data_IF_419165339252
#
_entry.id   IF_419165339252
#
_cell.length_a   1.000
_cell.length_b   1.000
_cell.length_c   1.000
_cell.angle_alpha   90.00
_cell.angle_beta   90.00
_cell.angle_gamma   90.00
#
_symmetry.space_group_name_H-M   'P 1'
#
loop_
_entity.id
_entity.type
_entity.pdbx_description
1 polymer ?
#
# COMPACT_ATOMS: atom_id res chain seq x y z
N UNK A 1 16.84 34.87 -2.46
CA UNK A 1 17.41 34.04 -1.05
C UNK A 1 18.97 33.71 -0.85
N UNK A 2 19.83 34.55 0.05
CA UNK A 2 20.98 34.37 -0.12
C UNK A 2 21.31 33.19 1.35
N UNK A 3 21.34 31.99 0.86
CA UNK A 3 22.20 31.14 1.75
C UNK A 3 23.52 31.15 2.06
N UNK A 4 23.54 31.93 3.66
CA UNK A 4 24.56 32.12 4.77
C UNK A 4 26.02 31.21 4.00
N UNK A 5 27.05 31.74 3.75
CA UNK A 5 28.40 30.37 3.54
C UNK A 5 28.59 29.55 4.97
N UNK A 6 28.18 27.83 4.39
CA UNK A 6 28.14 27.20 5.17
C UNK A 6 28.28 25.94 4.66
N UNK A 7 29.33 25.06 5.25
CA UNK A 7 29.42 24.05 4.42
C UNK A 7 29.20 22.82 3.39
N UNK A 8 27.49 23.83 3.27
CA UNK A 8 26.36 22.30 2.46
C UNK A 8 27.03 22.48 1.24
N UNK A 9 27.07 21.34 0.52
CA UNK A 9 27.64 21.10 -0.68
C UNK A 9 25.74 21.18 -1.65
N UNK A 10 25.19 21.11 -0.85
CA UNK A 10 23.44 20.34 -1.91
C UNK A 10 22.62 21.58 -1.08
N UNK A 11 21.75 21.87 -1.84
CA UNK A 11 20.16 21.97 -1.75
C UNK A 11 19.79 21.09 -1.77
N UNK A 12 18.16 20.68 -1.38
CA UNK A 12 16.58 20.36 -1.60
C UNK A 12 15.70 21.14 -2.03
N UNK A 13 15.32 21.50 -3.07
CA UNK A 13 14.19 22.29 -3.54
C UNK A 13 12.98 21.22 -3.34
N UNK A 14 11.87 22.19 -2.79
CA UNK A 14 10.36 21.10 -2.84
C UNK A 14 9.87 22.64 -3.44
N UNK A 15 8.61 22.00 -3.73
CA UNK A 15 7.27 23.03 -3.86
C UNK A 15 5.73 22.14 -3.79
N UNK A 16 4.76 22.80 -4.00
CA UNK A 16 3.26 22.64 -3.84
C UNK A 16 3.11 21.49 -5.06
N UNK A 17 3.95 21.83 -6.26
CA UNK A 17 4.18 20.67 -7.36
C UNK A 17 5.45 19.71 -7.68
N UNK A 18 6.35 20.36 -6.83
CA UNK A 18 7.38 19.15 -6.77
C UNK A 18 8.16 18.71 -5.61
N UNK A 19 8.21 17.25 -5.44
CA UNK A 19 9.09 16.52 -4.41
C UNK A 19 9.97 17.10 -4.08
N UNK A 20 10.91 16.91 -3.06
CA UNK A 20 11.97 17.37 -2.89
C UNK A 20 13.34 16.98 -3.31
N UNK A 21 13.60 17.68 -4.48
CA UNK A 21 14.54 17.58 -5.71
C UNK A 21 15.91 17.80 -4.79
N UNK A 22 17.09 17.59 -4.94
CA UNK A 22 18.55 17.40 -4.37
C UNK A 22 19.08 18.03 -5.72
N UNK A 23 20.07 19.01 -5.37
CA UNK A 23 20.89 19.88 -6.00
C UNK A 23 22.23 20.44 -5.70
N UNK A 24 23.46 20.43 -6.38
CA UNK A 24 24.71 20.81 -6.12
C UNK A 24 24.41 22.61 -6.07
N UNK A 25 25.51 23.02 -5.10
CA UNK A 25 25.35 23.91 -4.57
C UNK A 25 27.12 24.47 -5.39
N UNK A 26 26.80 25.59 -6.24
CA UNK A 26 28.43 26.31 -6.67
C UNK A 26 29.17 26.76 -5.39
N UNK A 27 30.23 26.07 -5.94
CA UNK A 27 31.16 26.42 -4.94
C UNK A 27 31.38 28.35 -4.74
N UNK A 28 31.13 28.84 -6.14
CA UNK A 28 31.83 30.58 -6.23
C UNK A 28 30.54 30.81 -7.14
N UNK A 29 29.48 32.43 -7.01
CA UNK A 29 29.06 32.72 -7.26
C UNK A 29 27.52 32.42 -7.37
N UNK A 30 26.63 32.30 -8.69
CA UNK A 30 25.39 32.60 -8.44
C UNK A 30 24.97 30.63 -8.73
N UNK A 31 23.99 30.12 -8.26
CA UNK A 31 23.24 28.79 -8.25
C UNK A 31 22.40 28.08 -9.02
N UNK A 32 22.38 27.84 -10.48
CA UNK A 32 21.52 27.71 -10.99
C UNK A 32 21.27 26.19 -10.58
N UNK A 33 19.49 26.51 -10.27
CA UNK A 33 18.84 25.19 -10.29
C UNK A 33 18.01 24.67 -11.13
N UNK A 34 18.09 23.46 -12.14
CA UNK A 34 17.51 23.06 -13.09
C UNK A 34 16.58 21.69 -12.36
N UNK A 35 15.36 21.95 -12.58
CA UNK A 35 14.75 21.12 -12.81
C UNK A 35 13.96 19.98 -13.52
N UNK A 36 14.07 18.53 -13.28
CA UNK A 36 13.85 18.16 -14.73
C UNK A 36 12.09 17.98 -15.03
N UNK A 37 12.24 17.81 -16.48
CA UNK A 37 10.91 18.49 -16.88
C UNK A 37 9.54 16.66 -15.91
N UNK A 38 8.45 17.73 -15.92
CA UNK A 38 7.93 16.46 -14.84
C UNK A 38 7.19 15.87 -15.72
N UNK A 39 6.93 14.21 -15.01
CA UNK A 39 5.81 13.32 -15.50
C UNK A 39 4.72 13.53 -14.75
N UNK A 40 3.59 12.88 -15.68
CA UNK A 40 2.40 12.96 -14.98
C UNK A 40 1.57 11.36 -14.71
N UNK A 41 0.63 11.19 -13.31
CA UNK A 41 0.36 9.63 -13.15
C UNK A 41 -0.84 10.37 -13.23
N UNK A 42 -2.00 9.38 -13.34
CA UNK A 42 -3.44 9.20 -13.65
C UNK A 42 -3.64 8.35 -12.71
N UNK A 43 -4.92 8.32 -11.73
CA UNK A 43 -4.72 7.21 -10.74
C UNK A 43 -6.81 7.12 -11.06
N UNK A 44 -7.24 6.11 -11.86
CA UNK A 44 -8.42 5.55 -11.63
C UNK A 44 -8.99 4.31 -10.38
N UNK A 45 -10.11 4.67 -9.58
CA UNK A 45 -10.52 3.75 -8.31
C UNK A 45 -11.95 3.63 -8.46
N UNK A 46 -12.37 2.54 -8.60
CA UNK A 46 -13.19 2.03 -8.85
C UNK A 46 -14.07 0.52 -9.04
N UNK A 47 -14.00 0.14 -7.23
CA UNK A 47 -13.77 -1.17 -7.17
C UNK A 47 -15.23 -1.51 -5.92
N UNK A 48 -16.28 -2.05 -6.39
CA UNK A 48 -17.72 -2.76 -6.12
C UNK A 48 -16.94 -3.43 -4.29
N UNK A 49 -17.65 -2.43 -2.95
CA UNK A 49 -17.04 -2.69 -1.58
C UNK A 49 -15.59 -2.44 -1.49
N UNK A 50 -15.10 -2.06 -2.21
CA UNK A 50 -14.27 -0.97 -1.20
C UNK A 50 -14.73 -0.03 -0.30
N UNK A 51 -14.35 0.75 0.00
CA UNK A 51 -14.33 2.44 1.13
C UNK A 51 -14.69 2.92 0.34
N UNK A 52 -15.53 4.33 0.81
CA UNK A 52 -15.84 5.08 0.28
C UNK A 52 -14.15 6.40 -0.22
N UNK A 53 -13.74 6.32 0.31
CA UNK A 53 -12.36 6.94 0.45
C UNK A 53 -11.14 5.85 0.83
N UNK A 54 -10.40 6.19 -0.02
CA UNK A 54 -8.96 5.11 0.19
C UNK A 54 -7.76 6.42 0.05
N UNK A 55 -7.05 5.65 0.35
CA UNK A 55 -5.48 6.69 -0.08
C UNK A 55 -4.73 5.68 -0.85
N UNK A 56 -3.67 6.82 -1.79
CA UNK A 56 -2.86 6.32 -2.42
C UNK A 56 -1.77 6.64 -1.97
N UNK A 57 -0.85 5.39 -1.60
CA UNK A 57 0.28 5.55 -1.30
C UNK A 57 0.96 5.60 -2.68
N UNK A 58 2.55 6.64 -2.23
CA UNK A 58 3.45 6.40 -3.51
C UNK A 58 4.65 7.15 -3.19
N UNK A 59 5.82 6.18 -3.08
CA UNK A 59 7.10 6.61 -2.77
C UNK A 59 8.12 6.80 -4.44
N UNK A 60 9.29 7.87 -4.61
CA UNK A 60 10.21 7.73 -4.92
C UNK A 60 11.28 6.80 -4.69
N UNK A 61 11.97 5.84 -5.49
CA UNK A 61 12.54 4.76 -4.83
C UNK A 61 14.19 5.39 -4.76
N UNK A 62 14.61 6.05 -4.35
CA UNK A 62 15.88 7.17 -4.47
C UNK A 62 17.15 5.84 -4.07
N UNK A 63 17.50 4.89 -3.65
CA UNK A 63 18.27 4.00 -3.21
C UNK A 63 19.22 4.01 -4.62
N UNK A 64 19.38 4.35 -5.62
CA UNK A 64 19.47 4.48 -6.86
C UNK A 64 20.53 5.64 -7.57
N UNK A 65 19.67 6.23 -7.07
CA UNK A 65 19.71 7.98 -7.90
C UNK A 65 21.00 8.74 -6.82
N UNK A 66 22.01 9.14 -7.46
CA UNK A 66 22.88 9.57 -7.28
C UNK A 66 23.06 11.35 -6.63
N UNK A 67 23.26 11.57 -4.82
CA UNK A 67 22.61 12.51 -4.27
C UNK A 67 21.70 12.74 -3.61
N UNK A 68 20.36 11.91 -3.10
CA UNK A 68 19.29 11.86 -2.86
C UNK A 68 19.86 10.64 -1.60
N UNK A 69 21.25 10.48 -0.83
CA UNK A 69 21.42 9.93 0.24
C UNK A 69 20.74 10.69 1.74
N UNK A 70 20.18 9.51 2.16
CA UNK A 70 19.36 9.95 3.30
C UNK A 70 17.96 10.47 3.07
N UNK A 71 17.79 10.98 2.11
CA UNK A 71 16.26 11.52 0.75
C UNK A 71 15.25 10.06 1.15
N UNK A 72 14.22 11.30 1.89
CA UNK A 72 12.90 9.94 1.39
C UNK A 72 11.73 10.70 1.27
N UNK A 73 11.34 10.58 -0.28
CA UNK A 73 9.88 11.09 -0.73
C UNK A 73 8.82 10.23 -0.77
N UNK A 74 7.79 10.17 0.25
CA UNK A 74 6.61 9.30 -0.13
C UNK A 74 5.90 9.98 0.52
N UNK A 75 4.65 10.21 -0.07
CA UNK A 75 2.86 10.68 0.10
C UNK A 75 2.26 9.75 -0.07
N UNK A 76 1.02 10.33 0.62
CA UNK A 76 -0.55 9.48 0.66
C UNK A 76 -1.41 10.85 0.38
N UNK A 77 -2.41 10.46 -0.43
CA UNK A 77 -3.25 11.38 -1.42
C UNK A 77 -4.25 10.76 -1.30
N UNK A 78 -5.75 11.18 -0.65
CA UNK A 78 -7.14 10.46 -0.72
C UNK A 78 -7.52 10.66 -2.01
N UNK A 79 -8.29 9.45 -2.43
CA UNK A 79 -9.34 9.38 -3.44
C UNK A 79 -10.36 8.74 -3.26
N UNK A 80 -11.42 9.02 -3.61
CA UNK A 80 -12.83 8.84 -3.87
C UNK A 80 -13.10 7.80 -4.69
N UNK A 81 -13.75 6.47 -3.72
CA UNK A 81 -14.10 5.13 -4.56
C UNK A 81 -15.14 5.73 -6.01
N UNK A 82 -15.14 5.42 -6.90
CA UNK A 82 -15.77 5.69 -8.36
C UNK A 82 -15.18 7.23 -9.02
N UNK A 83 -13.79 7.37 -8.45
CA UNK A 83 -13.25 8.56 -8.79
C UNK A 83 -11.56 8.82 -9.36
N UNK A 84 -10.74 9.89 -9.70
CA UNK A 84 -9.67 9.61 -10.09
C UNK A 84 -9.42 10.76 -9.52
N UNK A 85 -7.65 10.48 -9.36
CA UNK A 85 -6.67 11.66 -9.26
C UNK A 85 -5.99 11.61 -10.00
N UNK A 86 -5.17 12.88 -10.01
CA UNK A 86 -4.20 13.26 -11.29
C UNK A 86 -3.27 14.08 -10.38
N UNK A 87 -2.00 13.43 -10.45
CA UNK A 87 -0.69 14.03 -10.06
C UNK A 87 0.20 14.36 -11.24
N UNK A 88 0.24 15.47 -11.44
CA UNK A 88 0.59 16.57 -12.73
C UNK A 88 2.09 16.54 -12.94
N UNK A 89 2.68 16.46 -11.46
CA UNK A 89 4.27 17.13 -11.81
C UNK A 89 5.03 16.37 -10.67
N UNK A 90 4.87 15.10 -11.29
CA UNK A 90 5.95 13.66 -10.53
C UNK A 90 7.32 14.30 -11.07
N UNK A 91 8.49 13.93 -10.27
CA UNK A 91 9.66 13.87 -10.87
C UNK A 91 10.13 12.65 -11.61
N UNK A 92 10.62 12.88 -12.82
CA UNK A 92 10.97 11.01 -12.94
C UNK A 92 12.23 10.52 -12.32
N UNK A 93 11.88 9.20 -12.51
CA UNK A 93 12.40 8.14 -11.37
C UNK A 93 11.61 6.56 -11.92
N UNK A 94 11.90 5.83 -10.32
CA UNK A 94 11.21 4.56 -10.52
C UNK A 94 10.16 4.83 -9.04
N UNK A 95 9.21 4.40 -9.65
CA UNK A 95 8.44 4.70 -8.28
C UNK A 95 7.18 3.01 -7.96
N UNK A 96 7.12 3.11 -6.38
CA UNK A 96 6.07 2.47 -5.66
C UNK A 96 4.73 3.26 -5.81
N UNK A 97 3.37 2.45 -5.99
CA UNK A 97 2.25 2.99 -5.82
C UNK A 97 1.69 1.73 -5.26
N UNK A 98 0.95 2.23 -4.34
CA UNK A 98 -0.69 1.08 -3.79
C UNK A 98 -1.69 1.80 -3.31
N UNK A 99 -2.63 1.31 -3.14
CA UNK A 99 -3.97 1.49 -2.00
C UNK A 99 -3.14 1.07 -0.43
N UNK A 100 -3.85 1.90 -0.18
CA UNK A 100 -3.53 1.45 1.64
C UNK A 100 -4.66 1.50 2.61
N UNK A 101 -5.25 0.60 3.17
CA UNK A 101 -6.34 0.15 4.27
C UNK A 101 -5.79 0.24 5.54
N UNK A 102 -6.76 0.66 5.85
CA UNK A 102 -6.60 0.05 7.99
C UNK A 102 -7.43 -0.70 8.28
N UNK A 103 -7.03 -1.75 8.81
CA UNK A 103 -7.83 -2.57 9.62
C UNK A 103 -7.73 -2.51 10.93
N UNK A 104 -9.16 -2.43 11.82
CA UNK A 104 -9.09 -1.64 12.95
C UNK A 104 -9.33 -3.17 13.58
N UNK A 105 -8.15 -3.47 14.40
CA UNK A 105 -8.58 -4.47 15.29
C UNK A 105 -8.39 -4.22 17.12
N UNK A 106 -9.52 -4.09 17.56
CA UNK A 106 -10.02 -3.19 18.97
C UNK A 106 -8.71 -1.76 19.03
N UNK A 107 -7.93 -1.82 19.45
CA UNK A 107 -7.68 -0.28 19.94
C UNK A 107 -6.24 -0.06 18.66
N UNK A 108 -6.27 -1.08 18.31
CA UNK A 108 -4.56 -0.94 16.93
C UNK A 108 -5.25 -0.87 15.77
N UNK A 109 -4.50 -0.19 14.92
CA UNK A 109 -4.62 0.06 13.42
C UNK A 109 -3.45 -1.20 12.82
N UNK A 110 -3.71 -1.98 12.00
CA UNK A 110 -3.19 -2.16 10.77
C UNK A 110 -3.24 -2.02 9.76
N UNK A 111 -1.97 -1.45 8.79
CA UNK A 111 -2.31 -0.86 7.67
C UNK A 111 -1.44 -1.79 6.81
N UNK A 112 -2.45 -2.27 5.53
CA UNK A 112 -1.85 -2.76 4.48
C UNK A 112 -1.98 -2.20 3.23
N UNK A 113 -0.71 -2.66 2.41
CA UNK A 113 -0.99 -2.43 1.08
C UNK A 113 -0.96 -2.86 0.51
N UNK A 114 -1.95 -2.54 -0.72
CA UNK A 114 -2.89 -3.38 -1.66
C UNK A 114 -2.94 -2.82 -3.16
N UNK A 115 -2.39 -3.83 -3.95
CA UNK A 115 -2.01 -4.27 -5.07
C UNK A 115 -0.74 -3.01 -5.65
N UNK A 116 0.06 -3.19 -4.71
CA UNK A 116 1.32 -2.62 -4.85
C UNK A 116 1.98 -2.48 -6.59
N UNK A 117 2.29 -1.44 -6.79
CA UNK A 117 2.60 -1.14 -8.07
C UNK A 117 4.03 -0.74 -8.93
N UNK A 118 4.95 -1.48 -9.53
CA UNK A 118 6.29 -0.40 -9.76
C UNK A 118 5.88 0.69 -10.83
N UNK A 119 6.60 1.46 -11.08
CA UNK A 119 6.93 2.06 -12.51
C UNK A 119 8.07 2.99 -12.38
N UNK A 120 8.60 3.09 -13.65
CA UNK A 120 9.79 3.72 -14.04
C UNK A 120 8.63 4.92 -14.78
N UNK A 121 8.72 6.26 -14.49
CA UNK A 121 8.78 7.60 -14.99
C UNK A 121 9.60 8.41 -15.75
N UNK A 122 9.49 8.60 -17.48
CA UNK A 122 10.36 9.18 -17.90
C UNK A 122 9.95 10.67 -17.82
N UNK A 123 11.19 11.97 -18.06
CA UNK A 123 10.58 13.24 -18.09
C UNK A 123 9.36 13.06 -18.99
N UNK A 124 8.26 14.49 -18.99
CA UNK A 124 7.27 14.45 -19.65
C UNK A 124 6.42 13.42 -19.74
N UNK A 125 6.12 12.07 -19.29
CA UNK A 125 5.60 11.45 -19.52
C UNK A 125 4.51 11.02 -18.59
N UNK A 126 3.25 10.45 -19.22
CA UNK A 126 2.37 10.28 -18.57
C UNK A 126 1.67 8.74 -18.47
N UNK A 127 1.69 8.05 -17.50
CA UNK A 127 1.15 6.92 -16.95
C UNK A 127 -0.06 7.09 -16.42
N UNK A 128 -0.73 5.80 -16.51
CA UNK A 128 -2.07 5.86 -15.84
C UNK A 128 -1.93 4.32 -15.38
N UNK A 129 -2.91 4.78 -13.86
CA UNK A 129 -2.80 3.16 -12.79
C UNK A 129 -4.73 2.99 -12.50
N UNK A 130 -5.14 1.93 -13.14
CA UNK A 130 -6.55 1.44 -12.84
C UNK A 130 -6.97 0.79 -11.79
N UNK A 131 -7.54 0.89 -10.96
CA UNK A 131 -7.69 -0.03 -10.03
C UNK A 131 -9.10 -0.19 -10.12
N UNK A 132 -9.97 -0.89 -11.16
CA UNK A 132 -10.90 -0.84 -11.76
C UNK A 132 -11.23 -2.28 -11.83
N UNK A 133 -11.99 -2.79 -11.78
CA UNK A 133 -12.62 -4.24 -11.10
C UNK A 133 -13.63 -4.29 -11.95
N UNK A 134 -14.22 -4.34 -13.18
CA UNK A 134 -15.46 -4.43 -13.71
C UNK A 134 -16.18 -6.15 -14.20
N UNK A 135 -14.94 -7.04 -13.73
CA UNK A 135 -15.37 -8.52 -13.65
C UNK A 135 -14.94 -9.38 -12.45
N UNK A 136 -15.38 -10.60 -11.99
CA UNK A 136 -14.70 -11.20 -10.91
C UNK A 136 -15.74 -11.21 -10.10
N UNK A 137 -15.32 -11.25 -8.49
CA UNK A 137 -16.42 -11.85 -7.42
C UNK A 137 -15.47 -11.07 -6.17
N UNK A 138 -17.23 -10.77 -5.28
CA UNK A 138 -16.56 -10.38 -4.03
C UNK A 138 -16.78 -12.27 -3.17
N UNK A 139 -15.80 -12.07 -2.44
CA UNK A 139 -15.14 -13.28 -1.48
C UNK A 139 -16.04 -13.30 -0.16
N UNK A 140 -16.99 -13.89 0.19
CA UNK A 140 -17.77 -14.29 0.99
C UNK A 140 -17.76 -15.39 2.13
N UNK A 141 -17.03 -15.26 3.29
CA UNK A 141 -16.79 -16.49 4.19
C UNK A 141 -17.60 -16.07 5.82
N UNK A 142 -17.28 -17.30 6.33
CA UNK A 142 -17.40 -17.32 7.69
C UNK A 142 -15.68 -18.09 8.37
N UNK A 143 -15.94 -17.46 10.06
CA UNK A 143 -14.49 -18.02 10.31
C UNK A 143 -15.04 -19.08 11.52
N UNK A 144 -14.59 -20.19 12.10
CA UNK A 144 -14.89 -20.77 12.87
C UNK A 144 -14.23 -19.98 14.22
N UNK A 145 -14.86 -18.85 15.32
CA UNK A 145 -13.80 -18.49 16.00
C UNK A 145 -13.57 -19.49 17.08
N UNK A 146 -12.19 -19.46 17.79
CA UNK A 146 -11.76 -19.82 19.21
C UNK A 146 -12.66 -19.45 20.30
N UNK A 147 -12.69 -19.77 21.54
CA UNK A 147 -13.54 -19.75 22.55
C UNK A 147 -12.93 -18.74 23.21
N UNK A 148 -11.28 -18.59 23.09
CA UNK A 148 -11.21 -16.71 23.57
C UNK A 148 -11.56 -16.03 23.26
N UNK A 149 -11.47 -14.53 24.17
CA UNK A 149 -11.62 -13.48 23.19
C UNK A 149 -10.39 -12.57 22.43
N UNK A 150 -11.19 -12.55 21.26
CA UNK A 150 -10.63 -11.24 20.28
C UNK A 150 -10.35 -10.12 20.45
N UNK A 151 -9.15 -9.59 20.11
CA UNK A 151 -8.95 -8.14 19.68
C UNK A 151 -9.81 -7.68 18.86
N UNK A 152 -9.03 -8.63 17.58
CA UNK A 152 -9.90 -8.44 15.95
C UNK A 152 -9.35 -9.77 15.38
N UNK A 153 -10.01 -9.69 14.06
CA UNK A 153 -9.64 -10.29 13.31
C UNK A 153 -9.00 -9.86 11.46
N UNK A 154 -7.68 -9.96 11.24
CA UNK A 154 -7.85 -8.86 9.58
C UNK A 154 -8.11 -10.66 8.51
N UNK A 155 -8.64 -9.92 7.57
CA UNK A 155 -8.94 -11.30 6.43
C UNK A 155 -8.27 -10.70 5.18
N UNK A 156 -7.36 -11.21 4.41
CA UNK A 156 -6.30 -10.31 3.73
C UNK A 156 -6.63 -11.60 2.05
N UNK A 157 -6.91 -11.16 1.03
CA UNK A 157 -6.47 -12.02 0.08
C UNK A 157 -5.04 -11.49 -1.01
N UNK A 158 -4.39 -12.33 -0.96
CA UNK A 158 -3.15 -12.58 -1.59
C UNK A 158 -2.60 -12.82 -2.94
N UNK A 159 -1.75 -12.97 -3.79
CA UNK A 159 -1.22 -13.57 -5.07
C UNK A 159 -0.60 -14.81 -4.36
N UNK A 160 -1.07 -15.90 -4.58
CA UNK A 160 -0.29 -17.22 -4.47
C UNK A 160 1.34 -16.93 -4.64
N UNK A 161 1.46 -16.42 -5.21
CA UNK A 161 3.31 -16.00 -5.76
C UNK A 161 3.99 -15.40 -5.33
N UNK A 162 4.36 -15.48 -4.85
CA UNK A 162 5.81 -14.13 -4.45
C UNK A 162 6.45 -13.63 -5.83
N UNK A 163 6.19 -12.08 -5.94
CA UNK A 163 6.66 -11.55 -7.49
C UNK A 163 8.04 -10.94 -6.96
N UNK A 164 8.71 -10.72 -7.65
CA UNK A 164 10.12 -10.13 -7.78
C UNK A 164 10.38 -8.35 -7.95
N UNK A 165 11.07 -7.43 -6.86
CA UNK A 165 10.96 -5.74 -7.14
C UNK A 165 11.71 -5.98 -8.51
N UNK A 166 10.97 -5.19 -9.68
CA UNK A 166 11.87 -5.25 -10.80
C UNK A 166 12.80 -4.01 -10.52
N UNK A 167 13.23 -3.44 -9.49
CA UNK A 167 13.55 -2.32 -9.06
C UNK A 167 15.14 -2.85 -7.95
N UNK A 168 14.60 -4.22 -7.14
CA UNK A 168 15.57 -4.81 -5.87
C UNK A 168 15.39 -6.21 -6.23
N UNK A 169 16.55 -6.33 -5.20
CA UNK A 169 16.04 -7.69 -4.71
C UNK A 169 14.85 -8.56 -3.55
N UNK A 170 14.31 -8.00 -3.40
CA UNK A 170 12.90 -8.25 -2.90
C UNK A 170 12.04 -8.95 -3.29
N UNK A 171 11.60 -10.14 -2.28
CA UNK A 171 10.41 -10.67 -3.13
C UNK A 171 9.02 -10.12 -1.63
N UNK A 172 7.96 -10.05 -2.69
CA UNK A 172 6.90 -9.84 -1.84
C UNK A 172 5.53 -10.22 -2.32
N UNK A 173 3.98 -10.67 -1.77
CA UNK A 173 3.45 -11.17 -1.74
C UNK A 173 2.09 -9.95 -2.02
N UNK A 174 1.52 -9.56 -2.72
CA UNK A 174 0.67 -8.97 -3.69
C UNK A 174 -0.66 -9.00 -2.62
N UNK A 175 -1.22 -8.43 -1.93
CA UNK A 175 -2.15 -8.56 -1.36
C UNK A 175 -3.33 -7.27 -2.32
N UNK A 176 -4.58 -7.79 -2.41
CA UNK A 176 -5.71 -7.64 -3.20
C UNK A 176 -6.84 -7.26 -2.36
N UNK A 177 -6.81 -7.12 -1.27
CA UNK A 177 -7.92 -6.88 -0.52
C UNK A 177 -7.57 -7.39 0.84
N UNK A 178 -8.37 -6.17 2.26
CA UNK A 178 -7.69 -6.37 3.27
C UNK A 178 -8.87 -5.59 4.47
N UNK A 179 -9.38 -6.49 5.43
CA UNK A 179 -10.43 -6.06 6.06
C UNK A 179 -10.60 -6.34 7.34
N UNK A 180 -11.06 -5.71 8.15
CA UNK A 180 -11.50 -6.29 9.26
C UNK A 180 -12.67 -7.11 9.38
N UNK A 181 -13.07 -8.29 9.88
CA UNK A 181 -13.70 -9.49 10.41
C UNK A 181 -14.81 -9.01 10.82
N UNK A 182 -16.65 -8.82 10.88
CA UNK A 182 -16.78 -9.06 11.89
C UNK A 182 -16.95 -9.60 13.27
N UNK A 183 -17.46 -9.25 13.95
CA UNK A 183 -17.56 -10.19 15.71
C UNK A 183 -17.74 -11.33 15.21
N UNK A 184 -18.83 -11.74 14.62
CA UNK A 184 -19.35 -13.02 14.42
C UNK A 184 -18.43 -14.27 13.35
N UNK A 185 -16.82 -13.73 13.28
CA UNK A 185 -16.70 -13.59 12.18
C UNK A 185 -16.87 -14.05 10.47
N UNK A 186 -18.00 -13.35 10.29
CA UNK A 186 -18.47 -13.13 9.07
C UNK A 186 -17.73 -12.01 7.97
N UNK A 187 -17.30 -12.37 6.87
CA UNK A 187 -16.22 -11.04 6.47
C UNK A 187 -16.95 -11.44 4.56
N UNK A 188 -16.94 -10.45 3.59
CA UNK A 188 -17.31 -9.89 2.48
C UNK A 188 -16.65 -8.72 2.17
N UNK A 189 -15.30 -9.49 1.16
CA UNK A 189 -14.09 -8.62 0.43
C UNK A 189 -14.88 -7.51 -0.36
N UNK A 190 -13.66 -6.56 -0.67
CA UNK A 190 -14.47 -6.03 -2.36
C UNK A 190 -14.02 -6.94 -3.41
N UNK A 191 -14.33 -6.72 -5.16
CA UNK A 191 -14.74 -7.49 -5.42
C UNK A 191 -13.36 -7.70 -6.04
N UNK A 192 -12.87 -9.19 -6.49
CA UNK A 192 -11.58 -9.09 -6.87
C UNK A 192 -11.48 -9.80 -8.42
N UNK A 193 -10.68 -9.56 -9.19
CA UNK A 193 -10.64 -9.99 -10.59
C UNK A 193 -10.57 -10.98 -10.32
N UNK A 194 -10.98 -11.77 -11.70
CA UNK A 194 -11.20 -13.27 -11.44
C UNK A 194 -9.10 -13.54 -11.45
N UNK A 195 -9.28 -14.70 -11.01
CA UNK A 195 -8.21 -15.52 -10.48
C UNK A 195 -8.10 -16.33 -9.43
N UNK A 196 -6.66 -16.71 -9.20
CA UNK A 196 -6.36 -17.75 -8.19
C UNK A 196 -5.39 -16.86 -6.92
N UNK A 197 -6.04 -17.24 -6.05
CA UNK A 197 -5.60 -16.54 -4.67
C UNK A 197 -5.82 -17.18 -3.37
N UNK A 198 -4.46 -16.75 -2.36
CA UNK A 198 -4.41 -17.15 -1.09
C UNK A 198 -5.38 -15.79 -0.32
N UNK A 199 -6.71 -16.78 0.80
CA UNK A 199 -6.67 -16.11 1.61
C UNK A 199 -6.71 -16.27 2.74
N UNK A 200 -6.42 -15.82 3.84
CA UNK A 200 -5.63 -15.51 5.20
C UNK A 200 -6.49 -14.65 6.01
N UNK A 201 -6.51 -15.35 7.16
CA UNK A 201 -7.19 -14.77 8.26
C UNK A 201 -6.11 -14.64 9.43
N UNK A 202 -6.22 -13.44 10.12
CA UNK A 202 -5.16 -13.46 11.22
C UNK A 202 -5.57 -13.28 12.35
N UNK A 203 -6.04 -13.71 13.95
CA UNK A 203 -6.77 -13.34 14.67
C UNK A 203 -5.66 -12.82 15.89
N UNK A 204 -6.04 -11.69 16.68
CA UNK A 204 -5.35 -11.28 17.75
C UNK A 204 -6.19 -11.18 18.87
N UNK A 205 -5.60 -11.75 19.98
CA UNK A 205 -5.66 -11.49 21.70
C UNK A 205 -5.60 -10.10 21.87
N UNK A 206 -5.88 -9.80 22.89
CA UNK A 206 -5.91 -8.94 23.55
C UNK A 206 -4.45 -8.90 24.45
N UNK A 207 -3.86 -7.52 23.91
CA UNK A 207 -2.51 -7.05 24.99
C UNK A 207 -2.37 -7.47 25.80
N UNK A 208 -1.12 -7.91 26.59
CA UNK A 208 -0.68 -7.39 27.95
C UNK A 208 -0.30 -5.75 28.11
N UNK A 209 -0.11 -5.26 29.21
CA UNK A 209 0.38 -3.71 29.38
C UNK A 209 1.59 -3.66 29.16
N UNK A 210 2.69 -4.84 29.38
CA UNK A 210 4.02 -5.10 28.93
C UNK A 210 3.65 -5.26 27.31
N UNK A 211 2.93 -6.01 26.49
CA UNK A 211 3.55 -5.90 24.85
C UNK A 211 2.41 -4.58 24.87
N UNK A 212 1.72 -4.12 25.31
CA UNK A 212 0.97 -2.13 24.65
C UNK A 212 2.43 -1.47 25.15
N UNK A 213 3.06 -1.36 25.62
CA UNK A 213 4.96 -0.58 25.99
C UNK A 213 5.81 -0.58 24.85
N UNK A 214 5.81 -2.20 24.31
CA UNK A 214 6.19 -2.43 22.94
C UNK A 214 5.70 -1.46 21.91
N UNK A 215 7.06 -1.09 20.83
CA UNK A 215 6.61 -0.62 19.60
C UNK A 215 7.21 -1.77 18.61
N UNK A 216 7.04 -2.51 18.84
CA UNK A 216 7.25 -3.73 17.67
C UNK A 216 6.05 -4.70 16.89
N UNK A 217 6.53 -5.35 15.99
CA UNK A 217 5.39 -5.58 15.70
C UNK A 217 4.62 -6.51 16.01
N UNK A 218 3.16 -6.27 16.20
CA UNK A 218 2.54 -7.71 17.30
C UNK A 218 1.97 -8.75 16.26
N UNK A 219 2.55 -10.09 16.86
CA UNK A 219 2.03 -11.05 15.86
C UNK A 219 0.75 -11.63 15.95
N UNK A 220 0.17 -12.58 15.45
CA UNK A 220 -1.52 -13.04 15.52
C UNK A 220 -1.48 -14.04 16.19
N UNK A 221 -2.13 -14.08 17.00
CA UNK A 221 -2.02 -15.60 18.20
C UNK A 221 -2.80 -16.81 17.02
N UNK A 222 -3.93 -16.44 16.23
CA UNK A 222 -4.51 -17.23 15.65
C UNK A 222 -4.55 -16.98 14.08
N UNK A 223 -4.69 -17.91 13.38
CA UNK A 223 -4.43 -17.95 11.31
C UNK A 223 -5.10 -18.94 11.46
N UNK A 224 -5.74 -18.57 9.93
CA UNK A 224 -6.28 -19.81 9.03
C UNK A 224 -5.98 -19.16 7.35
N UNK A 225 -5.85 -20.20 6.48
CA UNK A 225 -5.92 -20.10 4.99
C UNK A 225 -6.14 -20.93 4.44
N UNK A 226 -6.51 -20.67 3.31
CA UNK A 226 -7.31 -21.39 1.89
C UNK A 226 -6.63 -20.56 0.81
N UNK A 227 -6.94 -21.80 -0.27
CA UNK A 227 -6.46 -21.28 -1.83
C UNK A 227 -7.90 -21.04 -2.27
N UNK A 228 -7.96 -19.89 -2.78
CA UNK A 228 -9.57 -19.93 -3.46
C UNK A 228 -9.26 -19.43 -4.75
N UNK A 229 -10.50 -19.66 -5.67
CA UNK A 229 -10.42 -19.51 -7.32
C UNK A 229 -11.32 -18.45 -7.30
N UNK A 230 -11.28 -17.11 -8.35
CA UNK A 230 -12.26 -15.68 -8.29
C UNK A 230 -12.96 -16.56 -9.17
N UNK A 231 -14.47 -16.49 -9.89
CA UNK A 231 -15.09 -16.45 -11.29
C UNK A 231 -14.88 -15.03 -11.88
N UNK A 232 -15.26 -15.19 -13.04
CA UNK A 232 -15.55 -14.21 -14.34
C UNK A 232 -16.27 -13.59 -13.28
N UNK A 233 -17.63 -13.81 -12.74
CA UNK A 233 -18.77 -12.80 -12.63
C UNK A 233 -19.55 -13.78 -11.03
N UNK A 234 -20.35 -13.20 -10.53
CA UNK A 234 -21.20 -13.30 -9.40
C UNK A 234 -20.67 -12.80 -7.85
N UNK A 235 -20.80 -14.04 -7.18
CA UNK A 235 -19.95 -13.88 -5.78
C UNK A 235 -19.56 -15.17 -5.45
N UNK A 236 -18.27 -15.17 -4.81
CA UNK A 236 -17.55 -16.70 -4.22
C UNK A 236 -18.12 -16.96 -2.45
N UNK A 237 -18.85 -17.91 -2.67
CA UNK A 237 -18.16 -18.26 -1.17
C UNK A 237 -17.60 -19.43 -0.55
N UNK A 238 -17.38 -18.88 0.34
CA UNK A 238 -15.64 -19.65 0.96
C UNK A 238 -16.67 -20.65 1.56
N UNK A 239 -15.96 -21.53 1.88
CA UNK A 239 -16.15 -22.81 3.21
C UNK A 239 -16.06 -22.23 4.88
N UNK A 240 -16.32 -22.32 5.61
CA UNK A 240 -16.06 -22.03 7.01
C UNK A 240 -14.39 -22.16 7.54
N UNK A 241 -13.84 -21.46 7.80
CA UNK A 241 -12.57 -21.54 8.07
C UNK A 241 -11.97 -21.61 9.34
N UNK A 242 -11.36 -23.18 9.88
CA UNK A 242 -10.80 -22.67 11.96
C UNK A 242 -9.82 -21.55 11.75
N UNK A 243 -10.36 -21.03 12.51
CA UNK A 243 -9.06 -20.06 12.89
C UNK A 243 -8.08 -21.03 14.18
N UNK A 244 -6.77 -21.47 13.93
CA UNK A 244 -5.68 -22.07 14.90
C UNK A 244 -4.77 -21.61 15.30
N UNK A 245 -4.61 -21.94 16.03
CA UNK A 245 -3.64 -21.00 17.28
C UNK A 245 -2.02 -21.69 16.21
N UNK A 246 -1.18 -20.15 15.90
CA UNK A 246 -0.11 -19.90 16.00
C UNK A 246 1.35 -20.16 16.75
N UNK A 247 1.82 -21.47 16.41
CA UNK A 247 3.15 -21.75 17.44
C UNK A 247 4.15 -20.48 17.38
#
# INVERSE_FOLDING_TARGET
FDLPAGEAKKLAVSGRAIDAWPTDIAAEGDTTIRLPEPAKVEIELDIEGADKDSNIFFQLLVSHMPGFEGVRLENTLPIANGGKLTLPALPPGKYQFCRTVTNRLGMIGTGAMLERQFLELKPGETKTINYVRAKGARVRGKLTLPAEKLMGIAVSISSEKAEKDPFDKREWTTTFASQTAAEDGSYLTERLAPGTYTLSASAYTPLTPEQQSRTGLIRPTYGASAKIEVPESGELVVPELKLERLR
#
